data_IF_132716072179
#
_entry.id   IF_132716072179
#
_cell.length_a   1.000
_cell.length_b   1.000
_cell.length_c   1.000
_cell.angle_alpha   90.00
_cell.angle_beta   90.00
_cell.angle_gamma   90.00
#
_symmetry.space_group_name_H-M   'P 1'
#
loop_
_entity.id
_entity.type
_entity.pdbx_description
1 polymer ?
#
# COMPACT_ATOMS: atom_id res chain seq x y z
N UNK A 1 -1.25 -1.52 -4.89
CA UNK A 1 -0.22 -1.35 -4.04
C UNK A 1 -0.06 -1.66 -2.60
N UNK A 2 0.86 -1.74 -2.24
CA UNK A 2 1.33 -2.40 -0.57
C UNK A 2 0.23 -1.92 0.04
N UNK A 3 -0.58 -2.73 0.90
CA UNK A 3 -1.69 -2.71 1.24
C UNK A 3 -0.71 -2.70 2.99
N UNK A 4 -1.48 -2.01 3.76
CA UNK A 4 -1.04 -2.43 5.46
C UNK A 4 -1.57 -3.87 5.96
N UNK A 5 -3.01 -3.99 5.57
CA UNK A 5 -3.81 -4.48 5.54
C UNK A 5 -2.57 -5.88 5.14
N UNK A 6 -2.63 -6.04 4.07
CA UNK A 6 -1.81 -7.60 3.41
C UNK A 6 -0.50 -7.56 4.51
N UNK A 7 0.31 -6.70 4.52
CA UNK A 7 1.38 -6.67 5.49
C UNK A 7 1.22 -7.18 6.81
N UNK A 8 0.42 -6.78 7.22
CA UNK A 8 -0.27 -7.44 8.74
C UNK A 8 -1.00 -8.83 8.62
N UNK A 9 -1.68 -8.93 7.55
CA UNK A 9 -2.10 -10.76 7.42
C UNK A 9 -0.91 -11.33 7.00
N UNK A 10 -0.52 -11.28 5.86
CA UNK A 10 1.05 -11.96 6.06
C UNK A 10 1.62 -12.37 7.03
N UNK A 11 2.28 -10.99 8.17
CA UNK A 11 2.68 -11.59 9.52
C UNK A 11 2.34 -12.50 10.42
N UNK A 12 0.77 -12.03 10.91
CA UNK A 12 -0.09 -12.73 11.21
C UNK A 12 0.00 -14.33 10.45
N UNK A 13 -0.50 -14.71 9.04
CA UNK A 13 -0.39 -15.98 8.72
C UNK A 13 0.92 -16.69 8.42
N UNK A 14 2.03 -15.84 8.27
CA UNK A 14 3.16 -16.71 8.63
C UNK A 14 3.19 -17.27 9.84
N UNK A 15 3.18 -16.80 10.86
CA UNK A 15 2.94 -17.17 12.50
C UNK A 15 2.51 -18.05 12.89
N UNK A 16 0.91 -18.28 12.44
CA UNK A 16 -0.04 -19.21 12.24
C UNK A 16 0.58 -20.52 11.83
N UNK A 17 0.60 -20.29 10.29
CA UNK A 17 1.30 -21.72 9.63
C UNK A 17 2.53 -22.02 10.22
N UNK A 18 3.11 -21.43 10.80
CA UNK A 18 4.73 -21.84 11.82
C UNK A 18 4.36 -22.16 12.69
N UNK A 19 3.39 -22.17 13.46
CA UNK A 19 3.10 -23.05 14.15
C UNK A 19 2.22 -24.31 14.28
N UNK A 20 1.34 -24.10 13.40
CA UNK A 20 0.74 -25.12 12.71
C UNK A 20 1.60 -26.63 12.05
N UNK A 21 2.38 -25.89 11.85
CA UNK A 21 3.42 -26.72 11.07
C UNK A 21 4.59 -27.60 12.12
N UNK A 22 4.79 -26.82 13.37
CA UNK A 22 5.30 -27.07 14.72
C UNK A 22 4.00 -28.01 15.14
N UNK A 23 3.43 -28.16 15.29
CA UNK A 23 2.19 -28.62 15.76
C UNK A 23 2.12 -30.21 15.17
N UNK A 24 2.31 -29.97 14.04
CA UNK A 24 2.33 -31.36 13.19
C UNK A 24 3.83 -32.47 13.18
N UNK A 25 4.56 -32.15 14.05
CA UNK A 25 5.93 -32.25 14.19
C UNK A 25 7.10 -32.35 12.98
N UNK A 26 6.52 -30.77 11.87
CA UNK A 26 7.55 -30.45 11.48
C UNK A 26 8.49 -29.09 12.14
N UNK A 27 10.10 -29.69 12.16
CA UNK A 27 10.87 -28.90 12.97
C UNK A 27 11.32 -27.68 12.12
N UNK A 28 11.34 -28.06 10.39
CA UNK A 28 11.60 -27.00 9.31
C UNK A 28 10.72 -25.95 8.94
N UNK A 29 9.99 -25.03 9.85
CA UNK A 29 8.42 -24.76 9.33
C UNK A 29 8.95 -23.82 7.97
N UNK A 30 8.32 -23.95 7.06
CA UNK A 30 8.11 -23.02 5.88
C UNK A 30 7.49 -21.38 6.34
N UNK A 31 8.24 -20.53 6.17
CA UNK A 31 7.55 -19.36 5.94
C UNK A 31 6.41 -18.45 4.64
N UNK A 32 5.81 -18.10 5.12
CA UNK A 32 4.71 -17.58 4.16
C UNK A 32 5.62 -15.89 3.93
N UNK A 33 6.05 -15.51 2.22
CA UNK A 33 6.68 -14.64 2.30
C UNK A 33 5.52 -13.59 1.87
N UNK A 34 5.69 -12.58 2.37
CA UNK A 34 4.40 -11.19 2.46
C UNK A 34 5.11 -10.87 0.70
N UNK A 35 5.56 -11.23 0.21
CA UNK A 35 5.89 -11.09 -1.18
C UNK A 35 5.06 -11.63 -1.98
N UNK A 36 4.46 -12.81 -1.48
CA UNK A 36 4.05 -13.76 -2.48
C UNK A 36 2.45 -13.22 -2.59
N UNK A 37 2.32 -12.53 -1.26
CA UNK A 37 0.78 -11.86 -0.82
C UNK A 37 0.55 -10.96 -1.72
N UNK A 38 1.41 -10.29 -1.74
CA UNK A 38 1.80 -9.14 -2.99
C UNK A 38 1.01 -9.44 -4.42
N UNK A 39 2.11 -10.13 -4.82
CA UNK A 39 1.84 -11.13 -6.44
C UNK A 39 0.20 -11.35 -6.23
N UNK A 40 0.22 -12.31 -5.26
CA UNK A 40 -0.90 -12.72 -5.55
C UNK A 40 -2.30 -11.83 -5.66
N UNK A 41 -2.08 -10.66 -4.91
CA UNK A 41 -3.01 -9.20 -5.30
C UNK A 41 -2.38 -8.80 -6.17
N UNK A 42 -1.60 -8.69 -6.72
CA UNK A 42 -1.64 -7.87 -8.20
C UNK A 42 -2.79 -8.09 -9.23
N UNK A 43 -2.88 -9.74 -9.64
CA UNK A 43 -3.79 -10.17 -10.28
C UNK A 43 -5.04 -9.69 -9.92
N UNK A 44 -6.05 -9.52 -8.75
CA UNK A 44 -7.11 -9.13 -8.86
C UNK A 44 -7.30 -7.62 -8.50
N UNK A 45 -6.32 -6.62 -8.12
CA UNK A 45 -5.73 -5.19 -8.42
C UNK A 45 -6.10 -4.61 -9.98
N UNK A 46 -5.38 -5.60 -10.86
CA UNK A 46 -5.27 -5.12 -12.17
C UNK A 46 -6.70 -5.23 -13.25
N UNK A 47 -7.48 -6.52 -12.48
CA UNK A 47 -8.67 -6.64 -12.90
C UNK A 47 -9.87 -5.62 -12.60
N UNK A 48 -9.65 -5.24 -11.02
CA UNK A 48 -10.21 -4.32 -10.94
C UNK A 48 -10.14 -3.00 -11.52
N UNK A 49 -9.33 -2.80 -11.43
CA UNK A 49 -8.61 -1.17 -12.34
C UNK A 49 -9.13 -1.21 -13.99
N UNK A 50 -8.80 -2.41 -14.23
CA UNK A 50 -10.08 -2.64 -15.98
C UNK A 50 -11.30 -2.23 -15.71
N UNK A 51 -11.93 -2.49 -14.96
CA UNK A 51 -13.64 -3.03 -14.53
C UNK A 51 -13.53 -1.05 -14.05
N UNK A 52 -13.26 -0.58 -13.51
CA UNK A 52 -12.90 1.11 -13.18
C UNK A 52 -12.76 1.59 -14.76
N UNK A 53 -11.85 1.63 -15.32
CA UNK A 53 -11.46 2.22 -16.08
C UNK A 53 -12.91 1.40 -17.72
N UNK A 54 -13.24 0.18 -17.82
CA UNK A 54 -14.54 0.48 -18.39
C UNK A 54 -16.00 0.71 -18.32
N UNK A 55 -15.59 0.82 -16.67
CA UNK A 55 -16.96 1.55 -16.01
C UNK A 55 -17.14 3.22 -16.51
N UNK A 56 -15.41 3.60 -16.47
CA UNK A 56 -14.85 5.12 -17.00
C UNK A 56 -15.65 5.43 -18.37
N UNK A 57 -15.53 4.83 -19.38
CA UNK A 57 -15.45 4.68 -20.82
C UNK A 57 -16.73 4.77 -21.01
N UNK A 58 -17.94 3.41 -20.25
CA UNK A 58 -19.04 2.96 -20.60
C UNK A 58 -20.13 3.79 -19.92
N UNK A 59 -19.74 4.39 -18.84
CA UNK A 59 -20.77 5.66 -17.97
C UNK A 59 -20.58 7.08 -17.89
N UNK A 60 -18.74 7.02 -18.02
CA UNK A 60 -18.32 8.42 -17.91
C UNK A 60 -19.18 9.63 -19.05
N UNK A 61 -20.50 10.12 -18.79
CA UNK A 61 -20.85 11.45 -19.54
C UNK A 61 -19.80 12.21 -19.99
N UNK A 62 -19.20 12.85 -20.48
CA UNK A 62 -18.16 14.16 -20.92
C UNK A 62 -19.12 15.35 -19.71
N UNK A 63 -18.19 15.41 -18.68
CA UNK A 63 -19.21 16.99 -18.02
C UNK A 63 -18.20 17.65 -18.50
N UNK A 64 -19.66 18.39 -19.69
CA UNK A 64 -19.41 19.96 -20.33
C UNK A 64 -18.76 20.54 -19.99
N UNK A 65 -17.10 20.94 -19.87
CA UNK A 65 -16.41 21.74 -19.34
C UNK A 65 -16.74 22.64 -19.65
N UNK A 66 -17.10 23.60 -18.58
CA UNK A 66 -18.03 25.11 -18.76
C UNK A 66 -17.03 25.88 -18.70
N UNK A 67 -15.61 25.84 -19.24
CA UNK A 67 -14.97 26.75 -19.27
C UNK A 67 -13.79 26.28 -20.62
N UNK A 68 -13.65 26.16 -21.86
CA UNK A 68 -12.52 25.31 -23.02
C UNK A 68 -11.39 26.34 -22.69
N UNK A 69 -11.42 27.96 -22.23
CA UNK A 69 -10.69 28.92 -22.32
C UNK A 69 -9.13 28.39 -21.47
N UNK A 70 -9.19 27.68 -21.19
CA UNK A 70 -7.89 27.22 -20.17
C UNK A 70 -6.92 26.24 -20.82
N UNK A 71 -7.01 25.18 -21.58
CA UNK A 71 -7.00 24.08 -22.00
C UNK A 71 -6.57 23.29 -23.12
N UNK A 72 -5.33 24.24 -23.76
CA UNK A 72 -5.13 23.55 -25.28
C UNK A 72 -4.62 21.99 -25.04
N UNK A 73 -5.67 21.48 -25.60
CA UNK A 73 -6.01 19.77 -25.43
C UNK A 73 -4.82 19.20 -25.71
N UNK A 74 -3.27 19.39 -26.31
CA UNK A 74 -2.07 18.54 -26.43
C UNK A 74 -1.15 18.99 -25.62
N UNK A 75 -1.10 20.00 -24.77
CA UNK A 75 0.02 20.66 -23.96
C UNK A 75 -0.25 20.21 -22.76
N UNK A 76 -1.83 19.90 -21.80
CA UNK A 76 -2.40 19.32 -21.09
C UNK A 76 -1.57 17.64 -20.76
N UNK A 77 -1.88 16.83 -22.04
CA UNK A 77 -1.50 15.41 -21.64
C UNK A 77 -0.22 15.17 -21.63
N UNK A 78 0.77 16.00 -22.24
CA UNK A 78 2.11 16.01 -22.23
C UNK A 78 2.81 16.26 -21.16
N UNK A 79 1.85 17.42 -20.28
CA UNK A 79 2.57 17.90 -18.88
C UNK A 79 1.48 17.00 -17.73
N UNK A 80 0.10 16.27 -18.08
CA UNK A 80 0.27 15.49 -16.89
C UNK A 80 1.03 14.16 -17.17
N UNK A 81 1.39 13.69 -18.23
CA UNK A 81 2.44 12.51 -18.24
C UNK A 81 3.94 13.26 -17.28
N UNK A 82 4.40 14.41 -18.00
CA UNK A 82 5.26 14.63 -17.28
C UNK A 82 5.74 14.75 -15.35
N UNK A 83 4.31 14.94 -15.49
CA UNK A 83 3.85 14.88 -13.46
C UNK A 83 3.81 13.84 -12.77
N UNK A 84 3.10 12.54 -13.38
CA UNK A 84 2.80 11.85 -13.11
C UNK A 84 4.18 10.77 -13.61
N UNK A 85 4.96 10.69 -14.52
CA UNK A 85 6.05 10.00 -14.53
C UNK A 85 6.85 9.76 -12.89
N UNK A 86 7.34 10.65 -12.15
CA UNK A 86 7.95 10.53 -11.02
C UNK A 86 7.24 9.42 -10.05
N UNK A 87 6.39 9.88 -9.53
CA UNK A 87 5.51 9.13 -9.05
C UNK A 87 5.91 7.90 -9.36
N UNK A 88 5.14 6.96 -10.48
CA UNK A 88 4.64 5.89 -11.32
C UNK A 88 6.16 5.17 -10.99
N UNK A 89 7.24 5.91 -11.77
CA UNK A 89 8.39 5.25 -11.31
C UNK A 89 8.56 4.99 -10.12
N UNK A 90 8.42 5.63 -8.54
CA UNK A 90 8.86 5.26 -7.53
C UNK A 90 8.07 4.17 -7.16
N UNK A 91 6.71 4.38 -7.54
CA UNK A 91 5.71 3.13 -7.15
C UNK A 91 6.27 1.86 -7.84
N UNK A 92 6.73 1.89 -9.09
CA UNK A 92 7.31 0.65 -9.89
C UNK A 92 8.48 0.49 -9.20
N UNK A 93 9.58 0.90 -8.81
CA UNK A 93 10.90 0.93 -7.91
C UNK A 93 10.21 0.09 -6.99
N UNK A 94 9.57 0.69 -5.87
CA UNK A 94 8.89 0.24 -4.68
C UNK A 94 8.69 -1.18 -4.62
N UNK A 95 7.42 -1.28 -5.33
CA UNK A 95 6.88 -2.31 -5.52
C UNK A 95 7.86 -3.93 -6.29
N UNK A 96 8.50 -3.36 -7.59
CA UNK A 96 9.88 -4.23 -8.00
C UNK A 96 10.65 -4.45 -6.95
N UNK A 97 10.82 -4.04 -6.59
CA UNK A 97 12.15 -4.28 -5.21
C UNK A 97 11.31 -5.19 -3.99
N UNK A 98 10.20 -5.40 -3.49
CA UNK A 98 9.42 -6.30 -2.93
C UNK A 98 9.34 -7.45 -4.12
N UNK A 99 8.50 -7.46 -4.67
CA UNK A 99 8.28 -8.66 -5.86
C UNK A 99 9.37 -9.17 -6.36
N UNK A 100 10.89 -8.90 -6.30
CA UNK A 100 11.90 -9.29 -7.11
C UNK A 100 12.58 -9.93 -5.53
N UNK A 101 12.03 -9.68 -4.90
CA UNK A 101 12.57 -10.08 -3.10
C UNK A 101 14.19 -9.40 -2.84
N UNK A 102 14.45 -8.40 -3.16
CA UNK A 102 15.71 -7.56 -3.32
C UNK A 102 15.30 -6.69 -1.72
N UNK A 103 14.27 -6.67 -1.84
CA UNK A 103 13.84 -5.51 -0.03
C UNK A 103 12.83 -6.09 0.61
N UNK A 104 12.60 -6.39 2.03
CA UNK A 104 11.54 -6.21 2.98
C UNK A 104 10.63 -4.78 2.40
N UNK A 105 8.82 -5.87 2.58
CA UNK A 105 8.12 -4.11 3.00
C UNK A 105 8.72 -2.98 3.71
N UNK A 106 9.34 -3.54 4.74
CA UNK A 106 9.75 -2.11 5.68
C UNK A 106 11.05 -1.15 4.87
N UNK A 107 12.01 -2.24 4.25
CA UNK A 107 12.91 -1.21 4.00
C UNK A 107 12.74 -0.55 2.68
N UNK A 108 11.66 -1.26 1.66
CA UNK A 108 11.22 -0.50 0.66
C UNK A 108 10.51 0.24 0.92
N UNK A 109 9.66 0.71 2.18
CA UNK A 109 8.52 1.40 2.68
C UNK A 109 9.74 2.92 2.84
N UNK A 110 10.90 2.42 3.54
CA UNK A 110 11.60 3.72 3.91
C UNK A 110 12.48 4.09 2.59
N UNK A 111 12.82 3.44 1.60
CA UNK A 111 13.13 4.00 0.11
C UNK A 111 12.18 4.53 -0.41
N UNK A 112 11.09 3.99 -0.27
CA UNK A 112 9.58 4.88 -0.74
C UNK A 112 9.39 6.75 0.00
N UNK A 113 9.56 6.82 1.53
CA UNK A 113 8.95 7.58 2.00
C UNK A 113 10.89 8.98 1.73
N UNK A 114 11.82 7.96 1.71
CA UNK A 114 12.98 9.10 1.17
C UNK A 114 12.70 9.69 -0.46
N UNK A 115 12.00 8.71 -1.39
CA UNK A 115 12.26 9.33 -2.56
C UNK A 115 11.03 10.17 -2.73
N UNK A 116 9.86 10.06 -1.98
CA UNK A 116 9.36 10.93 -1.89
C UNK A 116 9.13 12.18 -1.37
N UNK A 117 9.82 12.39 -0.63
CA UNK A 117 10.93 13.42 0.00
C UNK A 117 11.88 14.25 -1.16
N UNK A 118 13.10 13.32 -1.66
CA UNK A 118 13.35 13.93 -2.98
C UNK A 118 12.65 14.27 -3.25
N UNK A 119 11.37 13.88 -4.28
CA UNK A 119 10.82 14.22 -5.29
C UNK A 119 10.29 15.61 -5.00
N UNK A 120 9.84 15.96 -3.75
CA UNK A 120 8.99 17.07 -3.35
C UNK A 120 10.48 18.22 -3.00
N UNK A 121 11.38 17.94 -2.85
CA UNK A 121 12.46 18.80 -2.67
C UNK A 121 13.18 19.08 -4.28
N UNK A 122 12.80 18.25 -5.29
CA UNK A 122 13.17 18.60 -6.44
C UNK A 122 12.00 19.52 -7.36
N UNK A 123 11.08 19.02 -7.18
CA UNK A 123 10.00 20.38 -7.38
C UNK A 123 9.77 21.26 -6.53
N UNK A 124 10.57 21.55 -5.51
CA UNK A 124 10.47 23.10 -4.69
C UNK A 124 9.26 23.38 -3.91
N UNK A 125 8.37 22.23 -3.58
CA UNK A 125 7.26 21.75 -2.78
C UNK A 125 7.63 21.66 -1.65
N UNK A 126 9.16 21.18 -1.04
CA UNK A 126 9.18 20.68 0.30
C UNK A 126 9.28 22.08 1.29
N UNK A 127 8.00 22.65 2.26
CA UNK A 127 8.10 23.37 3.21
C UNK A 127 8.18 22.53 4.67
N UNK A 128 9.00 23.14 5.89
CA UNK A 128 8.90 22.93 6.87
C UNK A 128 7.81 22.58 7.45
N UNK A 129 5.98 23.10 7.03
CA UNK A 129 5.20 23.25 7.40
C UNK A 129 4.26 21.72 6.67
N UNK A 130 4.63 22.08 5.14
CA UNK A 130 4.20 20.22 5.04
C UNK A 130 4.87 19.20 5.53
N UNK A 131 6.26 18.97 5.93
CA UNK A 131 6.80 18.17 6.42
C UNK A 131 6.24 17.43 7.90
N UNK A 132 5.93 19.12 8.81
CA UNK A 132 5.33 18.46 10.23
C UNK A 132 3.90 18.09 9.79
N UNK A 133 2.80 18.67 8.55
CA UNK A 133 1.66 18.11 8.80
C UNK A 133 1.67 16.36 8.25
N UNK A 134 2.61 16.25 7.36
CA UNK A 134 2.60 14.65 6.86
C UNK A 134 3.44 13.89 8.31
N UNK A 135 4.42 14.53 8.73
CA UNK A 135 4.35 13.80 10.18
C UNK A 135 3.51 13.65 11.37
N UNK A 136 2.70 15.04 11.52
CA UNK A 136 1.78 14.68 12.28
C UNK A 136 0.39 13.54 11.56
N UNK A 137 0.30 13.69 10.27
CA UNK A 137 -0.84 12.66 9.96
C UNK A 137 -0.35 11.18 9.63
N UNK A 138 0.77 10.87 9.67
CA UNK A 138 1.53 10.03 9.90
C UNK A 138 1.36 9.00 11.00
N UNK A 139 1.84 10.20 11.98
CA UNK A 139 1.23 9.60 13.38
C UNK A 139 -0.03 9.46 13.91
N UNK A 140 -0.70 10.01 13.06
CA UNK A 140 -2.13 9.71 13.92
C UNK A 140 -2.55 8.45 13.28
N UNK A 141 -1.81 8.45 11.95
CA UNK A 141 -2.37 7.03 11.18
C UNK A 141 -2.14 5.72 11.76
N UNK A 142 -0.86 6.28 11.93
CA UNK A 142 0.03 4.91 13.24
C UNK A 142 -0.72 4.63 14.32
N UNK A 143 -0.71 5.36 15.12
CA UNK A 143 -1.76 5.67 16.38
C UNK A 143 -2.75 4.87 16.34
N UNK A 144 -3.69 5.24 15.27
CA UNK A 144 -4.96 4.60 15.22
C UNK A 144 -5.10 3.31 14.70
N UNK A 145 -3.76 2.72 13.92
CA UNK A 145 -3.57 1.05 13.47
C UNK A 145 -2.93 0.55 15.12
N UNK A 146 -2.44 0.72 15.62
CA UNK A 146 -1.78 -0.03 16.93
C UNK A 146 -2.88 0.17 18.12
N UNK A 147 -3.86 1.20 18.03
CA UNK A 147 -5.09 1.35 19.26
C UNK A 147 -5.83 -0.21 18.40
N UNK A 148 -6.00 -0.08 17.75
CA UNK A 148 -6.76 -1.21 16.66
C UNK A 148 -6.54 -2.51 17.15
N UNK A 149 -4.94 -2.74 17.14
CA UNK A 149 -4.55 -3.92 17.13
C UNK A 149 -4.26 -4.47 18.30
N UNK A 150 -4.11 -3.23 19.40
CA UNK A 150 -4.34 -3.26 20.97
C UNK A 150 -5.81 -4.45 21.24
N UNK A 151 -6.59 -2.97 20.43
CA UNK A 151 -8.25 -3.60 21.07
C UNK A 151 -8.36 -5.33 20.46
N UNK A 152 -7.82 -5.67 19.01
CA UNK A 152 -8.05 -6.72 18.65
C UNK A 152 -7.41 -7.82 19.45
N UNK A 153 -6.18 -7.61 20.03
CA UNK A 153 -5.50 -8.56 20.96
C UNK A 153 -6.12 -8.80 22.24
N UNK A 154 -6.65 -8.06 22.92
CA UNK A 154 -7.31 -7.93 24.09
C UNK A 154 -8.64 -8.62 23.68
N UNK A 155 -9.21 -8.35 22.89
CA UNK A 155 -10.47 -9.24 22.20
C UNK A 155 -9.67 -10.74 22.08
N UNK A 156 -8.99 -10.98 21.85
CA UNK A 156 -9.07 -12.54 20.73
C UNK A 156 -8.51 -13.14 22.04
N UNK A 157 -7.40 -12.77 23.00
CA UNK A 157 -7.63 -13.28 24.29
C UNK A 157 -8.47 -12.97 25.32
N UNK A 158 -9.18 -12.46 25.31
CA UNK A 158 -10.45 -12.70 25.75
C UNK A 158 -11.70 -13.87 25.65
N UNK A 159 -11.45 -13.74 24.10
CA UNK A 159 -12.34 -15.09 23.73
C UNK A 159 -11.83 -16.19 23.39
N UNK A 160 -10.94 -16.52 23.85
CA UNK A 160 -10.28 -17.73 23.84
C UNK A 160 -9.85 -18.21 25.50
N UNK A 161 -10.25 -17.10 25.98
CA UNK A 161 -10.76 -17.55 27.35
C UNK A 161 -11.28 -17.64 28.28
N UNK A 162 -12.44 -17.56 27.42
CA UNK A 162 -13.98 -18.36 27.47
C UNK A 162 -14.30 -19.60 26.48
N UNK A 163 -13.06 -19.91 25.76
CA UNK A 163 -13.73 -21.08 24.78
C UNK A 163 -14.21 -21.11 23.56
N UNK A 164 -14.17 -19.48 23.12
CA UNK A 164 -14.75 -19.27 22.05
C UNK A 164 -13.70 -19.80 20.73
N UNK A 165 -12.59 -20.74 21.10
CA UNK A 165 -12.14 -21.69 19.44
C UNK A 165 -12.68 -23.07 19.55
N UNK A 166 -13.65 -23.96 20.41
CA UNK A 166 -14.06 -24.64 20.42
C UNK A 166 -15.41 -24.86 19.67
#
# INVERSE_FOLDING_TARGET
PPSIALVLLGDTLSSAYQQAQLNMGIFTPKTISIGDLFVGALIPGLLLVIFYCVYLVLFSRPAAIENPSQSGGKASLSRAMKNLLPPVFLIVTVLGSILTGLATPTEAAGVGAFGAIALAAIKGQLNFTKLREVAISTTQVTSMVFLILIGAAIFSSVFRGFGGEE
#
